data_IF_699623805659
#
_entry.id   IF_699623805659
#
_cell.length_a   1.000
_cell.length_b   1.000
_cell.length_c   1.000
_cell.angle_alpha   90.00
_cell.angle_beta   90.00
_cell.angle_gamma   90.00
#
_symmetry.space_group_name_H-M   'P 1'
#
loop_
_entity.id
_entity.type
_entity.pdbx_description
1 polymer ?
#
# COMPACT_ATOMS: atom_id res chain seq x y z
N UNK A 1 1.48 3.09 10.43
CA UNK A 1 2.62 2.29 9.91
C UNK A 1 3.53 3.80 9.73
N UNK A 2 4.85 3.07 10.08
CA UNK A 2 6.21 3.70 9.93
C UNK A 2 6.84 3.85 8.76
N UNK A 3 7.58 4.76 7.93
CA UNK A 3 8.06 5.25 6.75
C UNK A 3 9.26 3.63 6.67
N UNK A 4 9.91 3.64 7.93
CA UNK A 4 11.35 2.51 7.60
C UNK A 4 11.01 1.29 7.52
N UNK A 5 9.53 0.88 7.86
CA UNK A 5 8.77 -0.52 7.28
C UNK A 5 8.61 -0.50 6.08
N UNK A 6 8.48 0.62 5.38
CA UNK A 6 8.00 0.60 3.92
C UNK A 6 8.78 -0.03 2.92
N UNK A 7 9.03 -0.70 2.27
CA UNK A 7 10.24 -0.96 0.81
C UNK A 7 9.34 -0.85 -0.66
N UNK A 8 10.31 -0.19 -1.67
CA UNK A 8 9.65 -0.75 -2.88
C UNK A 8 9.31 -1.90 -3.57
N UNK A 9 8.53 -2.49 -3.86
CA UNK A 9 7.90 -3.63 -3.66
C UNK A 9 6.58 -3.92 -3.01
N UNK A 10 6.75 -3.34 -1.95
CA UNK A 10 5.84 -3.70 -1.13
C UNK A 10 4.34 -4.12 -1.51
N UNK A 11 3.19 -5.18 -1.16
CA UNK A 11 2.04 -4.34 -1.31
C UNK A 11 1.35 -3.72 -0.21
N UNK A 12 0.90 -2.63 -0.24
CA UNK A 12 -0.55 -2.09 0.74
C UNK A 12 -1.79 -2.12 0.97
N UNK A 13 -2.61 -2.27 1.69
CA UNK A 13 -3.72 -1.97 1.66
C UNK A 13 -3.82 -0.13 1.57
N UNK A 14 -4.80 0.72 1.00
CA UNK A 14 -4.71 2.12 1.73
C UNK A 14 -6.80 2.33 1.32
N UNK A 15 -7.00 3.50 2.10
CA UNK A 15 -8.55 3.69 1.98
C UNK A 15 -9.01 4.21 0.61
N UNK A 16 -7.62 4.16 -0.37
CA UNK A 16 -7.80 4.45 -1.96
C UNK A 16 -8.24 3.40 -2.33
N UNK A 17 -7.42 1.65 -2.27
CA UNK A 17 -7.09 0.66 -2.83
C UNK A 17 -5.99 -0.06 -2.64
N UNK A 18 -5.90 -1.08 -3.02
CA UNK A 18 -4.27 -2.06 -2.69
C UNK A 18 -3.71 -1.64 -4.22
N UNK A 19 -2.24 -1.43 -3.75
CA UNK A 19 -1.05 -1.14 -4.63
C UNK A 19 0.29 -1.98 -4.00
N UNK A 20 1.01 -1.37 -4.73
CA UNK A 20 2.44 -2.06 -4.95
C UNK A 20 3.25 -0.54 -4.83
N UNK A 21 4.26 -0.64 -3.85
CA UNK A 21 4.89 0.63 -3.28
C UNK A 21 5.90 1.25 -4.50
N UNK A 22 5.60 1.96 -5.56
CA UNK A 22 6.56 2.53 -6.40
C UNK A 22 7.57 3.30 -6.35
N UNK A 23 7.01 4.36 -4.87
CA UNK A 23 7.88 5.58 -4.64
C UNK A 23 7.65 5.76 -2.87
N UNK A 24 9.14 5.95 -2.51
CA UNK A 24 8.45 6.89 -0.93
C UNK A 24 9.26 8.07 -1.37
N UNK A 25 8.59 9.52 -0.55
CA UNK A 25 8.74 10.21 -0.36
C UNK A 25 9.28 10.55 1.18
N UNK A 26 10.34 11.26 1.85
CA UNK A 26 10.76 10.91 2.74
C UNK A 26 10.65 11.99 3.77
N UNK A 27 10.60 13.37 3.07
CA UNK A 27 10.42 14.48 3.05
C UNK A 27 8.40 14.95 3.58
N UNK A 28 7.85 14.44 2.73
CA UNK A 28 6.13 14.71 2.58
C UNK A 28 5.68 13.54 3.25
N UNK A 29 6.08 12.16 3.81
CA UNK A 29 5.78 11.13 3.66
C UNK A 29 4.99 10.68 2.98
N UNK A 30 4.61 10.98 1.81
CA UNK A 30 4.19 10.36 1.19
C UNK A 30 4.71 9.24 0.07
N UNK A 31 3.57 8.21 -0.23
CA UNK A 31 3.93 6.85 -0.51
C UNK A 31 3.24 6.95 -2.00
N UNK A 32 3.87 6.52 -2.79
CA UNK A 32 3.31 6.63 -4.47
C UNK A 32 3.29 4.51 -4.14
N UNK A 33 2.01 4.33 -4.45
CA UNK A 33 1.89 2.72 -5.20
C UNK A 33 1.09 2.86 -6.97
N UNK A 34 1.21 1.81 -6.99
CA UNK A 34 0.46 1.31 -8.50
C UNK A 34 -0.60 0.75 -7.75
N UNK A 35 -2.02 0.83 -8.34
CA UNK A 35 -2.65 -0.05 -8.14
C UNK A 35 -3.10 -1.41 -8.99
N UNK A 36 -2.97 -2.59 -8.02
CA UNK A 36 -3.05 -3.87 -8.63
C UNK A 36 -3.92 -4.25 -9.39
N UNK A 37 -4.88 -3.82 -9.70
CA UNK A 37 -6.32 -4.00 -10.52
C UNK A 37 -6.42 -3.06 -11.85
N UNK A 38 -5.76 -2.15 -11.73
CA UNK A 38 -6.42 -1.15 -13.00
C UNK A 38 -4.74 -0.55 -13.51
N UNK A 39 -3.74 -0.27 -12.48
CA UNK A 39 -1.98 -0.01 -12.61
C UNK A 39 -1.98 1.57 -12.86
N UNK A 40 -3.12 1.96 -12.19
CA UNK A 40 -3.56 3.64 -11.86
C UNK A 40 -2.34 3.66 -10.67
N UNK A 41 -1.86 5.13 -10.93
CA UNK A 41 -0.31 5.90 -9.74
C UNK A 41 -2.07 6.01 -8.21
N UNK A 42 -1.61 5.39 -7.07
CA UNK A 42 -2.20 6.24 -6.41
C UNK A 42 -1.40 6.70 -5.30
N UNK A 43 -1.48 7.77 -4.73
CA UNK A 43 -0.72 8.36 -4.05
C UNK A 43 -1.31 8.82 -2.49
N UNK A 44 -1.04 8.31 -1.74
CA UNK A 44 -1.29 8.36 -0.60
C UNK A 44 -0.32 8.74 1.01
N UNK A 45 -0.60 9.31 2.20
CA UNK A 45 0.01 9.52 3.10
C UNK A 45 0.60 8.49 3.47
N UNK A 46 1.30 8.45 4.50
CA UNK A 46 2.36 7.09 5.16
C UNK A 46 0.81 7.03 6.41
N UNK A 47 0.07 7.59 6.84
CA UNK A 47 -1.05 7.41 8.00
C UNK A 47 -2.35 6.72 7.16
N UNK A 48 -2.51 7.35 6.32
CA UNK A 48 -3.61 6.12 5.02
C UNK A 48 -3.09 4.93 4.61
N UNK A 49 -1.83 4.28 4.88
CA UNK A 49 -1.55 2.73 4.85
C UNK A 49 -2.09 2.24 6.19
N UNK A 50 -2.80 0.80 5.81
CA UNK A 50 -3.45 0.58 6.55
C UNK A 50 -2.48 -0.86 7.21
N UNK A 51 -2.28 -0.70 8.12
CA UNK A 51 -1.27 -1.93 8.80
C UNK A 51 -1.94 -2.86 9.34
N UNK A 52 -2.88 -3.67 8.67
CA UNK A 52 -3.66 -4.57 9.15
C UNK A 52 -2.99 -6.11 8.52
N UNK A 53 -2.47 -6.92 9.85
CA UNK A 53 -1.99 -8.03 9.20
C UNK A 53 -2.78 -9.08 8.67
N UNK A 54 -4.15 -8.88 8.78
CA UNK A 54 -5.16 -9.92 7.73
C UNK A 54 -5.80 -9.04 6.96
N UNK A 55 -5.23 -8.02 6.15
CA UNK A 55 -6.03 -7.95 4.95
C UNK A 55 -6.01 -9.09 3.98
N UNK A 56 -7.16 -10.05 4.03
CA UNK A 56 -7.58 -11.10 3.71
C UNK A 56 -7.37 -10.83 2.13
N UNK A 57 -6.50 -11.14 1.08
CA UNK A 57 -6.48 -10.71 -0.13
C UNK A 57 -7.81 -11.72 -0.19
N UNK A 58 -8.64 -11.33 -1.25
CA UNK A 58 -10.50 -11.49 -1.53
C UNK A 58 -10.41 -12.93 -2.04
N UNK A 59 -9.47 -13.90 -2.49
CA UNK A 59 -9.37 -15.02 -2.75
C UNK A 59 -8.43 -16.18 -1.18
N UNK A 60 -8.62 -15.90 0.00
CA UNK A 60 -8.69 -16.74 1.35
C UNK A 60 -9.70 -17.25 1.27
N UNK A 61 -10.26 -18.17 0.16
CA UNK A 61 -11.47 -19.65 0.41
C UNK A 61 -10.32 -20.34 0.79
N UNK A 62 -10.31 -20.24 2.66
CA UNK A 62 -10.51 -21.81 3.19
C UNK A 62 -11.35 -23.18 3.14
N UNK A 63 -10.38 -24.18 2.10
CA UNK A 63 -11.67 -25.10 2.16
C UNK A 63 -12.14 -25.80 2.91
#
# INVERSE_FOLDING_TARGET
MDLDKIRLGMVCGTHKGSGTVTWVDGATQTVYLNDIMDNHAIEVGIEEIIDDPQIHNHEDSYY
#
